data_IF_463780657139
#
_entry.id   IF_463780657139
#
_cell.length_a   1.000
_cell.length_b   1.000
_cell.length_c   1.000
_cell.angle_alpha   90.00
_cell.angle_beta   90.00
_cell.angle_gamma   90.00
#
_symmetry.space_group_name_H-M   'P 1'
#
loop_
_entity.id
_entity.type
_entity.pdbx_description
1 polymer ?
#
# COMPACT_ATOMS: atom_id res chain seq x y z
N UNK A 1 19.84 3.88 -16.95
CA UNK A 1 19.22 4.85 -18.06
C UNK A 1 17.90 5.03 -16.95
N UNK A 2 17.84 6.39 -17.14
CA UNK A 2 16.71 6.51 -15.63
C UNK A 2 15.46 6.59 -16.72
N UNK A 3 15.13 5.15 -16.17
CA UNK A 3 13.31 5.21 -16.51
C UNK A 3 12.76 6.16 -15.48
N UNK A 4 11.63 6.92 -16.73
CA UNK A 4 10.97 8.18 -15.62
C UNK A 4 9.73 7.19 -15.15
N UNK A 5 10.06 6.77 -13.65
CA UNK A 5 8.91 6.43 -12.63
C UNK A 5 7.64 7.70 -12.20
N UNK A 6 7.12 8.02 -12.78
CA UNK A 6 5.88 8.53 -13.01
C UNK A 6 4.91 7.94 -13.06
N UNK A 7 4.53 6.87 -13.29
CA UNK A 7 2.80 5.87 -13.24
C UNK A 7 3.20 4.57 -13.05
N UNK A 8 2.87 4.06 -11.84
CA UNK A 8 2.95 3.03 -11.38
C UNK A 8 1.89 1.87 -12.08
N UNK A 9 0.48 2.24 -12.83
CA UNK A 9 -0.34 1.82 -13.65
C UNK A 9 -0.29 1.59 -15.09
N UNK A 10 0.93 2.24 -15.73
CA UNK A 10 1.73 2.00 -16.99
C UNK A 10 1.36 0.54 -17.68
N UNK A 11 1.55 -0.08 -16.86
CA UNK A 11 1.07 -1.93 -17.17
C UNK A 11 0.02 -2.61 -17.01
N UNK A 12 -0.62 -1.97 -16.16
CA UNK A 12 -1.96 -2.76 -16.06
C UNK A 12 -3.16 -2.79 -16.98
N UNK A 13 -3.32 -4.51 -16.65
CA UNK A 13 -4.37 -4.70 -17.37
C UNK A 13 -5.46 -5.72 -17.38
N UNK A 14 -6.21 -4.85 -16.13
CA UNK A 14 -7.67 -5.25 -15.63
C UNK A 14 -6.73 -6.64 -14.46
N UNK A 15 -5.59 -6.78 -14.13
CA UNK A 15 -5.57 -7.49 -12.93
C UNK A 15 -6.01 -7.60 -11.85
N UNK A 16 -7.10 -8.52 -11.15
CA UNK A 16 -7.41 -8.40 -9.83
C UNK A 16 -6.88 -7.89 -8.49
N UNK A 17 -5.73 -8.15 -8.66
CA UNK A 17 -4.42 -8.05 -7.44
C UNK A 17 -3.76 -7.03 -7.93
N UNK A 18 -3.80 -5.74 -6.80
CA UNK A 18 -2.48 -4.69 -7.36
C UNK A 18 -1.57 -4.87 -5.96
N UNK A 19 -0.27 -4.65 -6.73
CA UNK A 19 0.91 -4.86 -5.45
C UNK A 19 1.74 -3.45 -5.52
N UNK A 20 1.90 -2.92 -4.44
CA UNK A 20 2.10 -1.29 -4.18
C UNK A 20 3.24 -1.29 -3.83
N UNK A 21 4.64 -2.25 -4.07
CA UNK A 21 5.62 -2.22 -3.54
C UNK A 21 6.40 -1.13 -2.81
N UNK A 22 7.09 -0.80 -1.60
CA UNK A 22 7.26 0.40 -1.43
C UNK A 22 6.93 1.86 -1.55
N UNK A 23 5.33 1.90 -1.22
CA UNK A 23 4.87 3.47 -1.37
C UNK A 23 5.24 4.45 -0.37
N UNK A 24 5.90 5.50 -0.86
CA UNK A 24 6.24 6.44 -0.37
C UNK A 24 5.38 7.60 -0.11
N UNK A 25 5.31 8.79 0.47
CA UNK A 25 4.71 9.58 0.17
C UNK A 25 4.84 10.57 -0.48
N UNK A 26 3.78 11.45 -1.44
CA UNK A 26 3.91 11.79 -2.99
C UNK A 26 4.41 11.14 -4.25
N UNK A 27 4.80 9.64 -4.19
CA UNK A 27 4.53 9.06 -5.61
C UNK A 27 3.57 9.20 -6.17
N UNK A 28 2.24 8.76 -5.52
CA UNK A 28 0.77 9.15 -5.99
C UNK A 28 0.34 10.55 -5.17
N UNK A 29 -0.26 11.51 -5.98
CA UNK A 29 -0.94 12.45 -5.54
C UNK A 29 -1.90 11.85 -4.42
N UNK A 30 -1.92 12.29 -3.25
CA UNK A 30 -3.28 12.13 -1.94
C UNK A 30 -4.34 12.08 -2.86
N UNK A 31 -4.98 12.86 -3.86
CA UNK A 31 -6.60 12.47 -4.35
C UNK A 31 -6.51 11.39 -4.97
N UNK A 32 -5.56 11.00 -5.99
CA UNK A 32 -5.39 9.91 -7.19
C UNK A 32 -5.31 8.42 -5.76
N UNK A 33 -4.14 8.49 -4.72
CA UNK A 33 -4.51 7.72 -3.95
C UNK A 33 -5.12 7.40 -3.27
N UNK A 34 -6.36 8.32 -2.46
CA UNK A 34 -7.91 8.32 -1.94
C UNK A 34 -8.88 7.57 -3.36
N UNK A 35 -8.74 7.52 -4.45
CA UNK A 35 -9.55 6.77 -5.37
C UNK A 35 -9.05 5.79 -5.83
N UNK A 36 -7.83 5.49 -5.93
CA UNK A 36 -7.69 3.76 -5.91
C UNK A 36 -7.87 3.06 -4.81
N UNK A 37 -7.95 3.52 -3.67
CA UNK A 37 -8.19 3.12 -2.28
C UNK A 37 -9.74 2.98 -1.79
N UNK A 38 -10.38 3.75 -2.44
CA UNK A 38 -11.93 3.70 -2.87
C UNK A 38 -12.52 2.04 -2.76
N UNK A 39 -13.16 1.70 -1.56
CA UNK A 39 -13.98 0.41 -2.31
C UNK A 39 -15.04 0.84 -2.83
N UNK A 40 -15.57 1.65 -2.71
CA UNK A 40 -16.97 2.17 -3.72
C UNK A 40 -17.11 2.65 -4.77
N UNK A 41 -16.00 2.65 -5.07
CA UNK A 41 -16.02 3.72 -6.00
C UNK A 41 -15.77 2.41 -7.65
N UNK A 42 -16.58 2.37 -8.47
CA UNK A 42 -16.44 0.79 -9.25
C UNK A 42 -16.05 1.39 -10.75
N UNK A 43 -15.81 2.81 -11.01
CA UNK A 43 -15.16 3.01 -12.40
C UNK A 43 -13.72 4.48 -12.09
N UNK A 44 -12.88 3.82 -11.55
CA UNK A 44 -11.66 4.24 -11.03
C UNK A 44 -10.98 4.33 -11.81
N UNK A 45 -10.83 5.10 -12.80
CA UNK A 45 -9.89 5.51 -13.66
C UNK A 45 -8.62 6.07 -13.27
N UNK A 46 -7.53 4.94 -13.33
CA UNK A 46 -6.37 5.79 -13.13
C UNK A 46 -5.82 6.05 -14.21
N UNK A 47 -5.03 7.07 -14.25
CA UNK A 47 -4.49 7.87 -15.09
C UNK A 47 -2.65 7.09 -15.63
N UNK A 48 -2.99 7.36 -16.66
CA UNK A 48 -1.56 6.56 -17.51
C UNK A 48 -1.26 6.85 -18.63
N UNK A 49 0.03 6.96 -18.71
CA UNK A 49 1.21 8.26 -19.86
C UNK A 49 0.16 7.74 -21.38
N UNK A 50 -0.82 6.75 -21.75
CA UNK A 50 -0.92 6.50 -22.79
C UNK A 50 -2.33 6.43 -22.81
N UNK A 51 -3.37 5.84 -22.51
CA UNK A 51 -4.83 5.86 -21.83
C UNK A 51 -5.28 5.81 -20.38
N UNK A 52 -6.11 5.94 -20.50
CA UNK A 52 -7.03 6.40 -19.00
C UNK A 52 -7.33 4.48 -19.06
N UNK A 53 -7.33 3.73 -17.88
CA UNK A 53 -7.80 2.89 -18.17
C UNK A 53 -8.50 2.39 -16.70
N UNK A 54 -9.65 1.60 -16.56
CA UNK A 54 -10.50 1.66 -15.73
C UNK A 54 -9.95 0.17 -14.79
N UNK A 55 -9.61 0.44 -13.70
CA UNK A 55 -9.58 -0.03 -12.12
C UNK A 55 -10.20 -1.09 -11.65
N UNK A 56 -10.25 -1.94 -12.32
CA UNK A 56 -11.08 -3.61 -12.36
C UNK A 56 -10.70 -4.25 -10.37
N UNK A 57 -9.10 -3.83 -9.87
CA UNK A 57 -8.64 -4.74 -8.93
C UNK A 57 -9.85 -5.03 -7.93
N UNK A 58 -9.68 -6.41 -7.46
CA UNK A 58 -10.50 -6.42 -6.16
C UNK A 58 -9.66 -6.45 -5.16
N UNK A 59 -8.32 -6.46 -4.98
CA UNK A 59 -7.83 -6.49 -4.02
C UNK A 59 -5.88 -5.70 -3.85
N UNK A 60 -5.87 -4.84 -3.44
CA UNK A 60 -5.20 -3.64 -3.42
C UNK A 60 -4.44 -4.04 -2.41
N UNK A 61 -2.62 -4.68 -2.37
CA UNK A 61 -1.57 -4.38 -1.18
C UNK A 61 -0.76 -3.22 -1.45
N UNK A 62 -0.59 -2.97 -0.23
CA UNK A 62 0.20 -1.53 -0.19
C UNK A 62 1.48 -2.18 1.19
N UNK A 63 3.27 -1.82 0.16
CA UNK A 63 4.08 -2.02 1.54
C UNK A 63 4.11 -0.92 1.76
N UNK A 64 4.73 -0.22 2.76
CA UNK A 64 5.10 1.19 3.12
C UNK A 64 6.29 1.02 4.45
N UNK A 65 7.25 1.82 4.34
CA UNK A 65 7.74 2.02 5.50
C UNK A 65 7.79 2.65 6.79
N UNK A 66 6.19 2.98 6.44
CA UNK A 66 6.08 4.51 7.01
C UNK A 66 4.53 3.73 7.58
N UNK A 67 4.20 3.92 9.31
CA UNK A 67 2.83 3.86 9.53
C UNK A 67 1.83 5.01 8.99
N UNK A 68 0.47 4.31 9.10
CA UNK A 68 -0.52 5.61 7.94
C UNK A 68 -0.99 6.77 7.94
N UNK A 69 -0.12 6.96 9.98
CA UNK A 69 0.04 8.61 10.26
C UNK A 69 1.00 9.08 9.73
N UNK A 70 1.60 8.65 9.90
CA UNK A 70 3.30 9.64 9.41
C UNK A 70 3.39 9.48 8.01
N UNK A 71 2.91 8.08 7.56
CA UNK A 71 2.60 8.80 5.62
C UNK A 71 1.66 9.86 5.46
N UNK A 72 0.79 9.98 5.91
CA UNK A 72 -0.21 11.14 5.92
C UNK A 72 0.82 12.37 6.05
N UNK A 73 1.29 12.46 6.97
CA UNK A 73 2.12 13.63 7.46
C UNK A 73 3.02 13.92 6.58
N UNK A 74 3.76 13.21 6.11
CA UNK A 74 4.74 13.76 5.29
C UNK A 74 4.24 13.65 3.52
N UNK A 75 3.14 13.47 3.52
CA UNK A 75 2.82 14.16 2.19
C UNK A 75 2.90 15.63 1.98
N UNK A 76 3.28 16.43 0.86
CA UNK A 76 3.77 17.40 0.91
C UNK A 76 2.54 18.32 -0.14
N UNK A 77 1.71 19.74 0.36
CA UNK A 77 1.22 20.41 -1.12
C UNK A 77 -0.19 19.81 -0.40
N UNK A 78 -0.56 19.30 0.88
CA UNK A 78 -1.94 18.93 1.14
C UNK A 78 -2.81 20.53 1.45
N UNK A 79 -4.29 20.42 1.30
CA UNK A 79 -4.64 21.01 1.85
C UNK A 79 -5.23 21.42 3.47
N UNK A 80 -4.12 21.43 4.22
CA UNK A 80 -5.08 21.14 5.65
C UNK A 80 -6.24 21.51 6.09
N UNK A 81 -6.95 22.21 5.44
CA UNK A 81 -8.23 22.39 5.71
C UNK A 81 -9.37 20.98 5.28
N UNK A 82 -8.96 21.25 3.62
CA UNK A 82 -9.84 20.11 3.37
C UNK A 82 -9.40 17.99 3.22
N UNK A 83 -7.97 18.93 3.24
CA UNK A 83 -7.16 16.88 2.93
C UNK A 83 -7.22 16.54 4.62
N UNK A 84 -7.62 15.60 5.16
CA UNK A 84 -7.73 14.99 6.09
C UNK A 84 -7.67 13.57 6.23
N UNK A 85 -6.22 13.31 7.24
CA UNK A 85 -5.75 12.05 7.64
C UNK A 85 -7.08 11.06 7.51
N UNK A 86 -8.34 11.10 8.16
CA UNK A 86 -9.30 10.03 8.29
C UNK A 86 -9.75 9.44 6.62
N UNK A 87 -9.71 10.70 6.07
CA UNK A 87 -10.16 9.72 4.27
C UNK A 87 -9.46 9.16 4.06
N UNK A 88 -7.98 8.38 4.04
CA UNK A 88 -7.12 7.81 3.96
C UNK A 88 -7.82 6.77 4.77
N UNK A 89 -7.89 6.63 6.06
CA UNK A 89 -7.95 5.67 6.85
C UNK A 89 -9.13 5.07 6.79
N UNK A 90 -10.37 5.53 6.24
CA UNK A 90 -11.43 4.97 6.32
C UNK A 90 -11.89 4.22 5.19
N UNK A 91 -10.14 3.76 4.06
CA UNK A 91 -9.91 3.27 3.03
C UNK A 91 -9.32 2.39 3.41
N UNK A 92 -8.78 2.20 4.65
CA UNK A 92 -7.12 0.92 4.71
C UNK A 92 -8.07 0.09 5.58
N UNK A 93 -8.59 -1.29 5.18
CA UNK A 93 -9.51 -1.98 5.90
C UNK A 93 -9.02 -2.40 6.55
N UNK A 94 -7.54 -3.32 6.26
CA UNK A 94 -6.56 -3.89 6.90
C UNK A 94 -5.18 -2.73 6.89
N UNK A 95 -4.32 -3.12 8.87
CA UNK A 95 -3.01 -2.66 8.59
C UNK A 95 -2.53 -3.87 9.01
N UNK A 96 -1.10 -4.23 8.79
CA UNK A 96 -0.59 -5.54 9.25
C UNK A 96 1.31 -4.59 9.74
N UNK A 97 1.27 -4.10 11.04
CA UNK A 97 2.89 -3.70 11.26
C UNK A 97 3.68 -5.30 11.46
N UNK A 98 4.73 -4.95 10.65
CA UNK A 98 5.37 -6.10 10.66
C UNK A 98 6.65 -5.70 11.44
N UNK A 99 7.20 -6.20 12.80
CA UNK A 99 8.26 -6.23 13.32
C UNK A 99 9.18 -7.37 13.59
N UNK A 100 9.90 -6.93 14.10
CA UNK A 100 11.66 -8.65 13.73
C UNK A 100 11.16 -9.18 13.87
N UNK A 101 10.08 -10.00 14.88
CA UNK A 101 9.71 -11.40 15.15
C UNK A 101 8.19 -11.44 15.17
N UNK A 102 7.33 -10.41 15.01
CA UNK A 102 5.68 -10.56 15.10
C UNK A 102 4.67 -9.66 14.32
N UNK A 103 4.14 -9.91 13.57
CA UNK A 103 2.71 -8.68 12.74
C UNK A 103 1.99 -8.90 13.75
N UNK A 104 1.41 -7.56 13.80
CA UNK A 104 0.86 -6.71 14.40
C UNK A 104 -0.76 -6.58 13.95
N UNK A 105 -1.48 -6.62 13.44
CA UNK A 105 -3.27 -6.51 13.02
C UNK A 105 -3.84 -5.33 13.15
N UNK A 106 -3.88 -4.34 12.53
CA UNK A 106 -5.10 -3.67 12.94
C UNK A 106 -6.16 -2.96 11.89
N UNK A 107 -7.04 -2.64 12.67
CA UNK A 107 -8.10 -1.86 12.34
C UNK A 107 -8.64 -0.70 12.20
N UNK A 108 -9.01 -0.02 11.53
CA UNK A 108 -9.49 1.26 11.56
C UNK A 108 -10.45 1.40 12.17
N UNK A 109 -11.42 2.03 13.34
CA UNK A 109 -12.85 2.46 13.57
C UNK A 109 -13.18 3.97 13.05
N UNK A 110 -13.81 3.81 12.42
CA UNK A 110 -14.52 5.19 11.80
C UNK A 110 -15.33 6.02 12.99
N UNK A 111 -16.17 5.17 14.21
CA UNK A 111 -16.61 5.77 15.14
C UNK A 111 -16.12 6.39 16.48
N UNK A 112 -14.97 6.06 16.15
CA UNK A 112 -13.80 6.59 17.36
C UNK A 112 -12.41 7.16 17.10
N UNK A 113 -12.70 7.24 15.40
CA UNK A 113 -11.29 7.83 14.50
C UNK A 113 -10.16 7.06 15.21
N UNK A 114 -9.95 5.67 15.44
CA UNK A 114 -8.54 5.48 15.69
C UNK A 114 -8.66 3.98 15.58
N UNK A 115 -7.29 3.65 15.44
CA UNK A 115 -6.85 2.08 14.75
C UNK A 115 -6.99 1.61 15.99
N UNK A 116 -7.62 0.18 16.17
CA UNK A 116 -7.62 -0.58 17.15
C UNK A 116 -6.62 -2.07 16.47
N UNK A 117 -6.00 -2.41 17.87
CA UNK A 117 -5.44 -3.40 17.12
C UNK A 117 -6.21 -4.99 17.50
N UNK A 118 -5.92 -5.74 16.93
CA UNK A 118 -6.85 -6.84 16.89
C UNK A 118 -5.82 -8.25 17.64
N UNK A 119 -6.58 -8.37 18.79
CA UNK A 119 -6.21 -9.18 19.46
C UNK A 119 -5.88 -11.02 18.94
N UNK A 120 -5.41 -10.56 17.41
CA UNK A 120 -4.99 -11.91 16.41
C UNK A 120 -3.94 -12.21 17.57
N UNK A 121 -3.43 -13.71 17.90
CA UNK A 121 -2.53 -13.92 18.22
C UNK A 121 -0.98 -13.49 17.12
N UNK A 122 -0.18 -13.28 18.39
CA UNK A 122 1.35 -12.28 17.56
C UNK A 122 1.41 -13.32 16.60
N UNK A 123 1.56 -13.43 15.39
CA UNK A 123 2.10 -14.40 14.75
C UNK A 123 3.51 -13.93 14.70
N UNK A 124 4.56 -15.11 15.46
CA UNK A 124 5.42 -15.20 15.74
C UNK A 124 6.26 -15.91 13.83
N UNK A 125 6.58 -14.87 13.52
CA UNK A 125 8.05 -15.30 12.45
C UNK A 125 8.80 -16.01 12.85
N UNK A 126 8.82 -17.04 12.78
CA UNK A 126 9.94 -17.86 12.80
C UNK A 126 10.65 -17.96 11.23
N UNK A 127 11.14 -17.50 11.28
CA UNK A 127 12.64 -17.20 10.15
C UNK A 127 13.67 -18.14 10.77
N UNK A 128 13.43 -19.05 10.39
CA UNK A 128 14.62 -20.60 10.42
C UNK A 128 15.73 -20.10 9.24
N UNK A 129 17.01 -19.77 9.85
CA UNK A 129 18.32 -19.29 9.24
C UNK A 129 18.30 -19.99 7.74
N UNK A 130 17.48 -21.04 7.58
CA UNK A 130 17.27 -21.81 6.20
C UNK A 130 16.81 -21.20 5.29
N UNK A 131 15.80 -20.27 5.24
CA UNK A 131 15.17 -19.28 4.26
C UNK A 131 15.71 -18.28 3.81
N UNK A 132 17.09 -17.94 3.98
CA UNK A 132 17.95 -17.23 3.62
C UNK A 132 19.23 -17.69 2.52
N UNK A 133 19.17 -19.38 2.42
CA UNK A 133 19.89 -20.11 1.81
C UNK A 133 19.07 -20.15 -0.20
N UNK A 134 17.88 -20.05 0.19
CA UNK A 134 17.22 -20.39 -0.65
C UNK A 134 17.10 -19.24 -1.70
N UNK A 135 17.46 -18.00 -1.33
CA UNK A 135 17.32 -16.74 -1.84
C UNK A 135 18.70 -16.63 -2.51
N UNK A 136 19.85 -17.36 -1.88
CA UNK A 136 21.37 -17.14 -2.46
C UNK A 136 21.66 -18.45 -3.92
N UNK A 137 20.57 -19.46 -3.86
CA UNK A 137 20.74 -20.54 -4.78
C UNK A 137 20.66 -19.84 -6.48
N UNK A 138 19.13 -18.37 -6.13
CA UNK A 138 18.86 -18.17 -7.46
C UNK A 138 19.60 -17.09 -8.49
N UNK A 139 21.30 -16.56 -7.42
CA UNK A 139 22.18 -16.55 -8.02
C UNK A 139 22.98 -17.00 -8.80
N UNK A 140 22.98 -18.29 -8.53
CA UNK A 140 24.06 -19.25 -9.57
C UNK A 140 23.16 -20.14 -10.83
N UNK A 141 21.97 -19.75 -10.54
CA UNK A 141 21.35 -20.12 -11.88
C UNK A 141 21.40 -19.15 -13.11
N UNK A 142 21.97 -18.05 -12.98
CA UNK A 142 21.88 -16.71 -14.38
C UNK A 142 23.56 -16.65 -14.29
N UNK A 143 24.35 -18.00 -14.53
CA UNK A 143 25.72 -17.70 -15.85
C UNK A 143 24.90 -18.14 -16.93
#
# INVERSE_FOLDING_TARGET
MSGSNNDPFQHYEGQSVIILDELRPNIIAYNELLKILDPHTFDVVVSSRYFNKPLTATTIIITTPYPPYLFFEKIKGLDKEIDKAFQLYRRLEKIIEVRKDILIEYEYDSSLDKFKQIDSETFKLNFTQEDTNSFCSLKELLN
#
